data_IF_085578285827
#
_entry.id   IF_085578285827
#
_cell.length_a   1.000
_cell.length_b   1.000
_cell.length_c   1.000
_cell.angle_alpha   90.00
_cell.angle_beta   90.00
_cell.angle_gamma   90.00
#
_symmetry.space_group_name_H-M   'P 1'
#
loop_
_entity.id
_entity.type
_entity.pdbx_description
1 polymer ?
#
# COMPACT_ATOMS: atom_id res chain seq x y z
N UNK A 1 7.41 12.55 21.09
CA UNK A 1 7.42 11.25 20.24
C UNK A 1 6.23 10.78 20.80
N UNK A 2 5.32 10.49 19.54
CA UNK A 2 3.83 9.95 19.74
C UNK A 2 3.99 8.51 19.76
N UNK A 3 3.24 7.79 20.76
CA UNK A 3 3.01 6.52 21.50
C UNK A 3 1.94 5.83 21.29
N UNK A 4 1.81 4.48 20.50
CA UNK A 4 1.12 3.79 19.88
C UNK A 4 0.11 2.90 21.13
N UNK A 5 0.65 2.64 21.87
CA UNK A 5 0.62 2.06 22.98
C UNK A 5 -0.37 2.92 23.92
N UNK A 6 -2.46 3.06 23.40
CA UNK A 6 -2.91 3.52 23.86
C UNK A 6 -4.47 2.55 24.42
N UNK A 7 -4.26 3.35 25.91
CA UNK A 7 -5.02 2.06 26.97
C UNK A 7 -6.10 2.64 26.76
N UNK A 8 -7.05 1.28 26.81
CA UNK A 8 -8.63 0.81 26.73
C UNK A 8 -9.39 1.92 25.22
N UNK A 9 -8.15 1.73 24.34
CA UNK A 9 -8.78 2.34 22.83
C UNK A 9 -10.10 1.90 22.54
N UNK A 10 -10.33 0.83 22.64
CA UNK A 10 -12.25 0.03 22.47
C UNK A 10 -13.02 0.17 23.37
N UNK A 11 -12.87 1.47 24.52
CA UNK A 11 -13.91 1.13 25.44
C UNK A 11 -13.90 2.88 25.03
N UNK A 12 -13.05 3.63 24.35
CA UNK A 12 -13.48 4.98 24.46
C UNK A 12 -14.24 5.54 22.85
N UNK A 13 -15.09 6.27 23.13
CA UNK A 13 -16.20 7.19 22.06
C UNK A 13 -15.18 7.18 20.73
N UNK A 14 -16.17 7.51 19.56
CA UNK A 14 -16.11 8.23 18.40
C UNK A 14 -14.55 9.20 18.58
N UNK A 15 -15.31 10.20 18.97
CA UNK A 15 -14.61 11.43 19.30
C UNK A 15 -13.77 11.58 19.71
N UNK A 16 -13.07 10.66 20.98
CA UNK A 16 -11.69 10.34 21.83
C UNK A 16 -10.79 10.21 21.00
N UNK A 17 -11.52 9.20 20.09
CA UNK A 17 -10.53 8.44 19.17
C UNK A 17 -9.72 9.00 18.25
N UNK A 18 -11.04 9.50 17.35
CA UNK A 18 -10.65 10.54 16.40
C UNK A 18 -9.45 11.91 17.24
N UNK A 19 -9.70 11.95 18.34
CA UNK A 19 -8.84 13.32 18.90
C UNK A 19 -7.25 12.64 19.09
N UNK A 20 -7.22 11.55 19.66
CA UNK A 20 -6.19 10.63 19.87
C UNK A 20 -5.39 9.80 18.08
N UNK A 21 -6.11 9.84 17.36
CA UNK A 21 -5.21 9.80 16.24
C UNK A 21 -5.24 10.41 15.05
N UNK A 22 -6.17 11.95 15.88
CA UNK A 22 -5.49 13.10 14.73
C UNK A 22 -4.62 13.71 15.99
N UNK A 23 -4.26 13.61 16.95
CA UNK A 23 -2.98 13.94 17.52
C UNK A 23 -1.76 13.58 17.27
N UNK A 24 -2.26 12.01 17.61
CA UNK A 24 -1.27 11.04 16.98
C UNK A 24 -0.11 11.45 15.35
N UNK A 25 -1.42 11.34 14.64
CA UNK A 25 -0.86 11.53 12.81
C UNK A 25 -0.55 13.04 13.29
N UNK A 26 -0.61 14.27 13.55
CA UNK A 26 -0.71 15.56 13.36
C UNK A 26 -1.87 16.36 12.21
N UNK A 27 -3.10 15.40 12.25
CA UNK A 27 -4.24 15.62 11.26
C UNK A 27 -4.82 17.16 11.56
N UNK A 28 -5.11 17.57 10.06
CA UNK A 28 -5.97 18.97 10.49
C UNK A 28 -7.13 18.56 10.83
N UNK A 29 -7.66 20.29 11.00
CA UNK A 29 -9.31 19.98 11.37
C UNK A 29 -9.91 19.50 10.25
N UNK A 30 -9.50 19.51 8.82
CA UNK A 30 -10.24 19.31 7.89
C UNK A 30 -9.92 17.74 7.53
N UNK A 31 -8.87 17.53 7.83
CA UNK A 31 -8.24 15.92 7.73
C UNK A 31 -9.25 15.06 8.43
N UNK A 32 -9.53 15.53 9.79
CA UNK A 32 -10.68 15.01 11.01
C UNK A 32 -12.00 15.21 10.22
N UNK A 33 -12.54 16.18 9.50
CA UNK A 33 -13.75 16.23 9.17
C UNK A 33 -13.94 15.15 7.77
N UNK A 34 -12.71 14.78 7.15
CA UNK A 34 -12.91 13.77 6.05
C UNK A 34 -13.37 12.48 6.97
N UNK A 35 -12.67 12.11 8.31
CA UNK A 35 -12.96 11.04 8.90
C UNK A 35 -14.17 10.93 9.62
N UNK A 36 -14.48 12.05 9.74
CA UNK A 36 -16.19 12.33 10.86
C UNK A 36 -17.87 11.95 9.71
N UNK A 37 -17.17 12.73 8.39
CA UNK A 37 -18.40 12.23 7.41
C UNK A 37 -18.19 10.41 7.60
N UNK A 38 -19.78 10.34 6.50
CA UNK A 38 -20.47 9.13 7.15
C UNK A 38 -20.56 8.88 5.69
N UNK A 39 -19.86 9.20 4.27
CA UNK A 39 -19.74 8.77 3.26
C UNK A 39 -18.32 8.09 2.83
N UNK A 40 -17.72 7.41 3.49
CA UNK A 40 -16.87 7.34 3.31
C UNK A 40 -15.22 7.63 2.99
N UNK A 41 -15.41 9.14 3.01
CA UNK A 41 -14.60 10.18 2.83
C UNK A 41 -14.13 10.37 1.05
N UNK A 42 -15.52 9.77 0.42
CA UNK A 42 -15.28 9.86 -1.33
C UNK A 42 -16.69 10.31 -1.49
N UNK A 43 -16.24 11.82 -2.23
CA UNK A 43 -17.70 11.97 -3.08
C UNK A 43 -17.98 11.20 -3.90
N UNK A 44 -19.98 11.31 -4.72
CA UNK A 44 -19.94 10.60 -5.91
C UNK A 44 -19.24 11.30 -6.85
N UNK A 45 -18.90 12.08 -7.18
CA UNK A 45 -18.85 12.64 -8.31
C UNK A 45 -17.05 12.31 -8.63
N UNK A 46 -16.43 11.59 -7.46
CA UNK A 46 -15.09 11.21 -7.08
C UNK A 46 -15.39 9.75 -7.65
N UNK A 47 -16.32 8.82 -7.23
CA UNK A 47 -16.51 7.81 -7.38
C UNK A 47 -16.99 7.30 -8.86
N UNK A 48 -18.21 8.39 -9.50
CA UNK A 48 -18.37 8.59 -10.70
C UNK A 48 -16.68 8.48 -11.95
N UNK A 49 -15.81 8.75 -11.31
CA UNK A 49 -14.76 9.09 -11.86
C UNK A 49 -13.65 8.06 -12.01
N UNK A 50 -14.23 7.05 -11.06
CA UNK A 50 -13.14 6.55 -10.86
C UNK A 50 -13.23 4.80 -11.21
N UNK A 51 -14.17 4.86 -11.44
CA UNK A 51 -14.97 3.18 -11.87
C UNK A 51 -15.96 3.68 -13.14
N UNK A 52 -16.44 3.40 -14.21
CA UNK A 52 -17.62 2.96 -14.90
C UNK A 52 -18.90 2.96 -14.98
N UNK A 53 -20.13 3.38 -14.84
CA UNK A 53 -21.39 3.10 -14.55
C UNK A 53 -21.44 3.11 -12.66
N UNK A 54 -20.88 3.86 -12.17
CA UNK A 54 -21.28 4.43 -10.66
C UNK A 54 -22.53 4.79 -10.79
N UNK A 55 -23.26 4.03 -9.58
CA UNK A 55 -24.72 4.47 -9.13
C UNK A 55 -24.44 4.74 -7.83
N UNK A 56 -23.43 4.62 -7.06
CA UNK A 56 -23.50 5.19 -5.12
C UNK A 56 -21.89 4.65 -5.11
N UNK A 57 -22.02 4.68 -3.27
CA UNK A 57 -20.80 4.08 -3.02
C UNK A 57 -21.05 3.33 -1.89
N UNK A 58 -20.00 2.58 -1.14
CA UNK A 58 -19.87 1.37 -0.52
C UNK A 58 -18.71 1.57 0.59
N UNK A 59 -19.67 1.50 1.90
CA UNK A 59 -18.29 1.48 3.09
C UNK A 59 -18.34 0.92 3.85
N UNK A 60 -17.29 0.41 4.15
CA UNK A 60 -16.63 -0.57 5.20
C UNK A 60 -16.42 -0.11 6.44
N UNK A 61 -16.28 -0.92 8.05
CA UNK A 61 -15.81 0.16 8.82
C UNK A 61 -14.10 0.51 9.03
N UNK A 62 -13.98 1.40 9.41
CA UNK A 62 -12.54 1.80 9.18
C UNK A 62 -11.88 1.76 10.95
N UNK A 63 -11.26 1.31 11.16
CA UNK A 63 -10.91 1.19 12.32
C UNK A 63 -9.42 1.09 12.38
N UNK A 64 -8.59 1.40 13.32
CA UNK A 64 -7.28 1.80 13.76
C UNK A 64 -6.84 0.95 14.55
N UNK A 65 -5.67 -0.10 14.18
CA UNK A 65 -4.80 -1.20 15.60
C UNK A 65 -4.21 -0.43 15.99
N UNK A 66 -3.59 -0.51 17.50
CA UNK A 66 -2.62 0.33 18.23
C UNK A 66 -1.26 -0.76 18.62
N UNK A 67 -0.41 -0.09 19.36
CA UNK A 67 0.37 -0.54 19.95
C UNK A 67 1.71 -1.07 19.45
N UNK A 68 1.62 -0.77 17.68
CA UNK A 68 2.46 -1.71 16.64
C UNK A 68 3.94 -0.56 16.64
N UNK A 69 5.18 -1.03 17.37
CA UNK A 69 6.45 -0.47 16.73
C UNK A 69 6.79 -1.55 15.81
N UNK A 70 8.15 -0.52 14.90
CA UNK A 70 8.05 -1.15 13.67
C UNK A 70 9.53 -0.14 13.67
N UNK A 71 10.52 -1.19 13.77
CA UNK A 71 11.73 -0.72 13.56
C UNK A 71 12.60 0.35 14.67
N UNK A 72 11.60 0.23 15.61
CA UNK A 72 12.26 1.55 16.69
C UNK A 72 10.89 2.49 16.73
N UNK A 73 9.47 2.63 15.79
CA UNK A 73 9.18 3.80 15.51
C UNK A 73 7.48 3.02 15.84
N UNK A 74 6.78 4.23 16.87
CA UNK A 74 5.59 3.71 16.82
C UNK A 74 4.28 4.36 15.44
N UNK A 75 4.17 3.29 15.51
CA UNK A 75 2.88 3.45 14.46
C UNK A 75 1.16 2.83 14.92
N UNK A 76 0.57 4.02 14.01
CA UNK A 76 -1.16 3.48 14.46
C UNK A 76 -1.13 2.78 13.48
N UNK A 77 -2.22 1.79 12.79
CA UNK A 77 -2.15 0.82 11.46
C UNK A 77 -3.60 1.37 11.27
N UNK A 78 -4.25 1.95 10.34
CA UNK A 78 -5.57 1.91 9.89
C UNK A 78 -6.27 0.71 9.22
N UNK A 79 -7.07 0.18 9.12
CA UNK A 79 -7.55 -1.25 8.66
C UNK A 79 -8.70 -1.05 8.49
N UNK A 80 -9.36 -1.25 7.05
CA UNK A 80 -10.98 -1.38 6.74
C UNK A 80 -11.21 -2.92 6.70
N UNK A 81 -12.31 -3.57 7.87
CA UNK A 81 -12.66 -4.52 7.74
C UNK A 81 -13.82 -4.85 8.22
N UNK A 82 -15.02 -5.36 7.93
CA UNK A 82 -16.04 -6.11 8.56
C UNK A 82 -15.92 -6.76 9.22
N UNK A 83 -15.02 -7.64 9.98
CA UNK A 83 -14.93 -9.26 10.09
C UNK A 83 -14.51 -8.66 12.13
N UNK A 84 -15.51 -8.80 12.97
CA UNK A 84 -15.15 -8.40 14.66
C UNK A 84 -13.96 -9.12 15.16
N UNK A 85 -13.03 -8.23 15.83
CA UNK A 85 -12.01 -8.92 16.59
C UNK A 85 -10.71 -8.98 16.14
N UNK A 86 -10.83 -8.76 14.38
CA UNK A 86 -9.28 -8.45 13.80
C UNK A 86 -8.73 -7.51 14.44
N UNK A 87 -9.21 -6.55 14.44
CA UNK A 87 -8.70 -5.09 15.05
C UNK A 87 -7.89 -4.81 16.39
N UNK A 88 -8.42 -5.77 17.09
CA UNK A 88 -8.39 -6.14 18.34
C UNK A 88 -7.64 -7.28 18.81
N UNK A 89 -7.47 -8.57 17.86
CA UNK A 89 -6.24 -9.45 17.63
C UNK A 89 -5.16 -8.77 17.48
N UNK A 90 -5.30 -8.27 16.11
CA UNK A 90 -3.73 -7.48 15.69
C UNK A 90 -2.93 -6.40 16.78
N UNK A 91 -3.82 -5.59 17.68
CA UNK A 91 -3.13 -4.72 18.28
C UNK A 91 -3.14 -5.24 19.92
N UNK A 92 -3.90 -6.57 19.84
CA UNK A 92 -3.04 -7.43 21.39
C UNK A 92 -1.90 -7.88 20.65
N UNK A 93 -1.89 -8.66 19.49
CA UNK A 93 -0.34 -9.23 18.99
C UNK A 93 0.89 -7.61 18.83
N UNK A 94 0.46 -6.90 18.56
CA UNK A 94 1.59 -5.87 18.53
C UNK A 94 1.79 -5.60 19.84
N UNK A 95 0.51 -4.94 20.87
CA UNK A 95 1.27 -5.39 22.56
C UNK A 95 2.08 -6.51 23.03
N UNK A 96 1.86 -7.78 22.98
CA UNK A 96 2.78 -8.41 23.19
C UNK A 96 4.23 -8.06 22.53
N UNK A 97 4.67 -7.97 21.39
CA UNK A 97 5.45 -8.18 20.49
C UNK A 97 6.18 -6.99 20.89
N UNK A 98 5.65 -5.55 21.34
CA UNK A 98 6.33 -4.69 21.99
C UNK A 98 7.09 -4.86 23.66
N UNK A 99 6.77 -6.11 23.89
CA UNK A 99 8.03 -6.43 25.37
C UNK A 99 8.96 -6.39 24.98
N UNK A 100 9.31 -7.37 23.98
CA UNK A 100 10.33 -7.54 23.13
C UNK A 100 11.09 -6.58 22.45
N UNK A 101 10.55 -5.08 22.20
CA UNK A 101 10.89 -4.06 21.59
C UNK A 101 10.37 -3.78 20.17
N UNK A 102 8.92 -4.69 19.86
CA UNK A 102 8.36 -4.51 18.81
C UNK A 102 8.79 -5.63 17.47
N UNK A 103 8.60 -4.84 16.47
CA UNK A 103 8.76 -5.75 14.50
C UNK A 103 10.01 -5.04 14.36
N UNK A 104 10.38 -6.15 13.92
CA UNK A 104 11.74 -5.47 12.91
C UNK A 104 11.56 -5.70 11.68
N UNK A 105 11.65 -4.86 10.13
CA UNK A 105 11.08 -5.59 9.53
C UNK A 105 12.41 -4.62 8.11
N UNK A 106 12.47 -5.14 7.37
CA UNK A 106 13.49 -4.82 5.76
C UNK A 106 12.64 -5.01 5.21
N UNK A 107 12.86 -4.70 3.58
CA UNK A 107 12.36 -4.38 2.64
C UNK A 107 13.48 -4.39 1.43
N UNK A 108 13.30 -4.50 -0.25
CA UNK A 108 14.37 -4.68 -0.78
C UNK A 108 13.56 -3.32 -1.88
N UNK A 109 14.03 -2.87 -2.95
CA UNK A 109 13.66 -2.15 -3.82
C UNK A 109 12.41 -2.09 -4.07
N UNK A 110 11.28 -1.66 -4.64
CA UNK A 110 10.17 -1.59 -5.18
C UNK A 110 10.60 -1.61 -6.73
N UNK A 111 9.84 -3.17 -6.94
CA UNK A 111 9.94 -3.30 -8.61
C UNK A 111 9.11 -3.88 -9.15
N UNK A 112 8.65 -3.74 -9.93
CA UNK A 112 7.22 -4.38 -10.82
C UNK A 112 7.74 -4.76 -12.02
N UNK A 113 6.90 -5.88 -12.38
CA UNK A 113 7.36 -6.62 -13.37
C UNK A 113 6.24 -6.50 -14.75
N UNK A 114 6.47 -5.94 -16.10
CA UNK A 114 6.04 -5.82 -16.84
C UNK A 114 6.57 -7.50 -17.69
N UNK A 115 5.28 -7.82 -18.53
CA UNK A 115 5.25 -9.03 -19.09
C UNK A 115 5.11 -8.79 -20.81
N UNK A 116 5.78 -9.25 -21.71
CA UNK A 116 5.50 -9.56 -23.12
C UNK A 116 6.15 -10.64 -23.73
N UNK A 117 4.34 -11.21 -24.19
CA UNK A 117 4.50 -12.75 -24.83
C UNK A 117 5.05 -12.85 -25.82
N UNK A 118 5.73 -13.82 -26.25
CA UNK A 118 6.02 -13.72 -27.73
C UNK A 118 6.14 -14.92 -27.78
N UNK A 119 5.51 -15.21 -29.17
CA UNK A 119 5.21 -16.82 -30.04
C UNK A 119 5.32 -16.99 -30.88
N UNK A 120 5.02 -17.85 -31.29
CA UNK A 120 6.08 -18.49 -32.83
C UNK A 120 7.01 -18.07 -33.39
N UNK A 121 8.46 -18.67 -32.06
CA UNK A 121 10.04 -17.66 -32.39
C UNK A 121 10.67 -19.16 -32.32
N UNK A 122 11.67 -19.06 -32.47
CA UNK A 122 12.58 -19.81 -32.01
C UNK A 122 13.38 -19.28 -31.00
N UNK A 123 13.32 -20.64 -29.98
CA UNK A 123 12.90 -19.72 -28.72
C UNK A 123 14.94 -18.93 -28.49
N UNK A 124 15.70 -20.31 -28.74
CA UNK A 124 17.01 -20.17 -28.14
C UNK A 124 17.40 -18.68 -28.89
N UNK A 125 17.44 -18.93 -30.34
CA UNK A 125 17.50 -17.49 -30.93
C UNK A 125 17.03 -16.13 -30.56
N UNK A 126 15.62 -16.15 -30.62
CA UNK A 126 15.22 -15.17 -29.77
C UNK A 126 15.37 -14.35 -28.08
N UNK A 127 15.22 -15.54 -27.22
CA UNK A 127 16.43 -15.33 -25.78
C UNK A 127 17.66 -14.28 -26.11
N UNK A 128 18.55 -15.52 -27.42
CA UNK A 128 20.10 -14.81 -27.34
C UNK A 128 19.95 -12.99 -27.77
N UNK A 129 19.04 -12.89 -29.10
CA UNK A 129 18.91 -11.76 -29.65
C UNK A 129 18.41 -10.51 -28.94
N UNK A 130 17.36 -10.85 -27.68
CA UNK A 130 16.87 -9.88 -26.63
C UNK A 130 18.06 -10.07 -25.71
N UNK A 131 19.07 -10.88 -24.96
CA UNK A 131 20.05 -10.39 -24.67
C UNK A 131 21.06 -9.23 -25.08
N UNK A 132 21.55 -9.22 -26.33
CA UNK A 132 22.22 -8.98 -26.84
C UNK A 132 21.91 -7.58 -26.69
N UNK A 133 20.25 -7.05 -27.21
CA UNK A 133 19.84 -5.83 -27.05
C UNK A 133 19.36 -5.85 -25.84
N UNK A 134 19.42 -5.73 -24.80
CA UNK A 134 18.98 -5.73 -23.39
C UNK A 134 19.22 -4.10 -23.10
N UNK A 135 19.65 -3.72 -23.32
CA UNK A 135 20.48 -2.01 -23.33
C UNK A 135 19.71 -1.62 -23.81
N UNK A 136 19.53 -1.74 -24.93
CA UNK A 136 18.81 -0.87 -25.73
C UNK A 136 17.12 -1.01 -25.99
N UNK A 137 16.54 -2.13 -25.35
CA UNK A 137 15.20 -2.32 -24.74
C UNK A 137 14.51 -1.50 -23.49
N UNK A 138 16.10 -1.18 -22.96
CA UNK A 138 16.15 -0.70 -21.56
C UNK A 138 16.05 0.70 -21.77
N UNK A 139 16.85 1.52 -22.84
CA UNK A 139 16.73 3.09 -23.26
C UNK A 139 15.25 3.09 -23.58
N UNK A 140 15.11 2.11 -24.78
CA UNK A 140 13.65 2.65 -25.07
C UNK A 140 12.79 2.45 -24.64
N UNK A 141 12.39 1.90 -23.46
CA UNK A 141 11.58 1.40 -22.74
C UNK A 141 11.40 2.83 -21.75
N UNK A 142 12.55 3.38 -20.98
CA UNK A 142 12.65 5.05 -20.47
C UNK A 142 12.43 6.36 -21.33
N UNK A 143 12.63 5.81 -22.57
CA UNK A 143 12.42 6.83 -23.05
C UNK A 143 10.90 6.86 -23.55
N UNK A 144 10.17 6.45 -23.22
CA UNK A 144 8.78 6.19 -23.39
C UNK A 144 8.06 7.43 -22.12
N UNK A 145 8.84 7.05 -21.03
CA UNK A 145 8.23 8.45 -19.88
C UNK A 145 8.65 9.08 -19.80
N UNK A 146 8.52 10.33 -19.48
CA UNK A 146 9.13 11.64 -19.38
C UNK A 146 8.98 12.15 -17.39
N UNK A 147 8.69 10.96 -16.93
CA UNK A 147 8.08 11.52 -15.46
C UNK A 147 8.94 10.28 -14.61
N UNK A 148 9.16 9.57 -15.21
CA UNK A 148 9.74 8.22 -14.32
C UNK A 148 11.30 8.23 -14.33
N UNK A 149 11.53 8.71 -15.64
CA UNK A 149 13.06 9.33 -15.98
C UNK A 149 13.45 10.22 -14.90
N UNK A 150 13.02 11.50 -14.57
CA UNK A 150 13.05 12.28 -14.23
C UNK A 150 13.41 12.13 -12.66
N UNK A 151 12.59 10.88 -12.10
CA UNK A 151 12.76 10.44 -10.34
C UNK A 151 13.77 9.47 -10.54
N UNK A 152 14.92 9.23 -11.25
CA UNK A 152 15.38 8.20 -11.29
C UNK A 152 14.93 6.66 -11.17
N UNK A 153 13.88 6.56 -12.04
CA UNK A 153 12.80 5.66 -11.95
C UNK A 153 13.10 5.00 -13.18
N UNK A 154 12.46 3.57 -13.74
CA UNK A 154 12.27 3.24 -14.58
C UNK A 154 12.63 1.74 -14.97
N UNK A 155 12.94 1.09 -16.26
CA UNK A 155 13.40 -0.13 -16.53
C UNK A 155 14.08 -0.24 -15.93
N UNK A 156 14.76 -1.43 -15.41
CA UNK A 156 16.37 -1.49 -14.83
C UNK A 156 16.66 -2.60 -15.11
N UNK A 157 15.81 -3.48 -15.75
CA UNK A 157 16.66 -5.21 -16.11
C UNK A 157 15.47 -5.91 -17.58
N UNK A 158 15.66 -6.41 -18.34
CA UNK A 158 14.62 -7.56 -19.15
C UNK A 158 15.23 -8.70 -18.64
N UNK A 159 14.38 -9.05 -18.67
CA UNK A 159 15.20 -10.89 -18.68
C UNK A 159 14.00 -11.71 -19.31
N UNK A 160 14.12 -13.32 -20.17
CA UNK A 160 13.24 -13.98 -20.66
C UNK A 160 13.17 -15.29 -19.61
N UNK A 161 11.90 -15.62 -19.52
CA UNK A 161 11.56 -16.58 -19.54
C UNK A 161 10.95 -17.49 -20.53
N UNK A 162 11.29 -18.66 -20.53
CA UNK A 162 10.57 -19.79 -21.16
C UNK A 162 9.12 -20.91 -20.56
N UNK A 163 8.28 -20.44 -21.45
CA UNK A 163 7.19 -21.07 -20.60
C UNK A 163 6.47 -22.59 -21.60
N UNK A 164 6.65 -23.16 -20.85
CA UNK A 164 6.16 -24.50 -21.50
C UNK A 164 4.69 -24.68 -21.85
N UNK A 165 3.82 -24.75 -22.58
CA UNK A 165 2.27 -25.03 -22.58
C UNK A 165 2.32 -26.77 -22.90
N UNK A 166 1.30 -27.18 -22.08
CA UNK A 166 0.81 -28.35 -22.24
C UNK A 166 0.13 -28.57 -23.04
#
# INVERSE_FOLDING_TARGET
MSNSSISKFFEKTRKERLNIVGNFAGLTAEELEILQNNDGGISFEKADKMIENAIGTFSLPLGVATSFKINGKDYLIPMVIEEPSVIAAASKGAKIARVMGGFKATADESYSIGQIQVLDVDIDSAIKKIQELSKEIIILANSKSNTLSKMNKGAKEVSCKIIDTD
#
